data_IF_841364097055
#
_entry.id   IF_841364097055
#
_cell.length_a   1.000
_cell.length_b   1.000
_cell.length_c   1.000
_cell.angle_alpha   90.00
_cell.angle_beta   90.00
_cell.angle_gamma   90.00
#
_symmetry.space_group_name_H-M   'P 1'
#
loop_
_entity.id
_entity.type
_entity.pdbx_description
1 polymer ?
#
# COMPACT_ATOMS: atom_id res chain seq x y z
N UNK A 1 -7.35 8.24 -3.30
CA UNK A 1 -7.21 8.39 -1.82
C UNK A 1 -8.56 8.00 -1.14
N UNK A 2 -9.44 8.89 -2.00
CA UNK A 2 -10.69 9.06 -0.90
C UNK A 2 -11.26 7.39 -0.70
N UNK A 3 -11.49 7.09 -2.00
CA UNK A 3 -12.36 5.41 -2.14
C UNK A 3 -11.73 4.30 -1.17
N UNK A 4 -10.47 4.37 -0.78
CA UNK A 4 -9.58 3.44 -0.33
C UNK A 4 -9.96 4.04 1.07
N UNK A 5 -10.16 5.39 1.99
CA UNK A 5 -10.42 5.70 2.96
C UNK A 5 -11.52 4.89 3.13
N UNK A 6 -12.63 4.80 2.79
CA UNK A 6 -13.87 4.67 2.35
C UNK A 6 -14.35 3.33 2.61
N UNK A 7 -13.19 2.95 1.61
CA UNK A 7 -13.33 0.72 1.73
C UNK A 7 -12.44 0.40 2.66
N UNK A 8 -11.46 1.34 3.22
CA UNK A 8 -11.19 0.43 4.84
C UNK A 8 -12.64 0.46 6.04
N UNK A 9 -12.83 1.50 6.09
CA UNK A 9 -13.81 1.79 6.67
C UNK A 9 -15.08 0.99 6.66
N UNK A 10 -15.34 0.95 5.30
CA UNK A 10 -16.66 0.10 5.25
C UNK A 10 -16.37 -1.62 5.37
N UNK A 11 -14.95 -2.11 5.12
CA UNK A 11 -14.35 -3.70 5.52
C UNK A 11 -14.41 -3.22 7.16
N UNK A 12 -13.69 -2.71 8.03
CA UNK A 12 -13.79 -2.41 9.26
C UNK A 12 -15.11 -2.57 10.14
N UNK A 13 -16.03 -1.91 9.46
CA UNK A 13 -17.96 -2.16 9.67
C UNK A 13 -18.52 -3.65 9.01
N UNK A 14 -17.41 -4.41 8.92
CA UNK A 14 -18.11 -5.54 8.28
C UNK A 14 -18.98 -5.93 7.16
N UNK A 15 -19.11 -5.06 6.43
CA UNK A 15 -19.13 -4.27 4.85
C UNK A 15 -18.66 -4.70 3.90
N UNK A 16 -18.53 -6.21 3.81
CA UNK A 16 -17.61 -6.42 2.35
C UNK A 16 -17.91 -5.81 1.23
N UNK A 17 -19.24 -6.48 0.95
CA UNK A 17 -19.49 -6.10 -0.62
C UNK A 17 -19.59 -4.67 -1.31
N UNK A 18 -19.84 -3.80 -0.04
CA UNK A 18 -19.46 -2.22 -0.29
C UNK A 18 -18.17 -1.93 -0.14
N UNK A 19 -16.58 -3.03 0.84
CA UNK A 19 -15.86 -2.56 0.88
C UNK A 19 -14.93 -3.30 -0.70
N UNK A 20 -15.32 -4.42 -1.16
CA UNK A 20 -15.15 -4.95 -2.65
C UNK A 20 -15.37 -4.19 -3.55
N UNK A 21 -16.70 -3.47 -3.57
CA UNK A 21 -17.05 -2.91 -5.25
C UNK A 21 -16.32 -1.37 -5.03
N UNK A 22 -16.18 -0.69 -3.80
CA UNK A 22 -15.22 0.28 -3.76
C UNK A 22 -13.58 0.59 -4.07
N UNK A 23 -13.36 -0.99 -3.46
CA UNK A 23 -11.26 -1.50 -3.71
C UNK A 23 -11.64 -1.83 -5.35
N UNK A 24 -12.35 -2.00 -5.93
CA UNK A 24 -12.74 -2.64 -7.30
C UNK A 24 -12.72 -1.31 -8.22
N UNK A 25 -13.14 -0.21 -7.78
CA UNK A 25 -13.09 0.91 -8.16
C UNK A 25 -12.21 1.46 -8.36
N UNK A 26 -11.14 1.69 -6.76
CA UNK A 26 -10.20 2.33 -7.08
C UNK A 26 -8.55 1.48 -7.15
N UNK A 27 -8.58 0.13 -7.57
CA UNK A 27 -7.93 -0.37 -8.20
C UNK A 27 -8.09 0.01 -9.96
N UNK A 28 -8.99 0.04 -10.38
CA UNK A 28 -9.41 -0.12 -12.10
C UNK A 28 -8.07 1.26 -11.83
N UNK A 29 -8.60 2.60 -11.24
CA UNK A 29 -7.96 3.90 -11.14
C UNK A 29 -6.73 3.92 -11.29
N UNK A 30 -5.89 3.01 -10.09
CA UNK A 30 -4.89 2.79 -10.33
C UNK A 30 -4.17 2.33 -10.73
N UNK A 31 -4.44 1.36 -11.64
CA UNK A 31 -3.90 0.53 -12.78
C UNK A 31 -3.59 1.85 -13.88
N UNK A 32 -4.87 2.14 -14.06
CA UNK A 32 -4.99 2.89 -15.53
C UNK A 32 -4.29 4.37 -15.35
N UNK A 33 -3.31 4.67 -14.00
CA UNK A 33 -2.95 6.14 -13.66
C UNK A 33 -1.43 5.61 -14.11
N UNK A 34 -0.78 6.91 -14.45
CA UNK A 34 0.53 7.30 -14.59
C UNK A 34 1.63 6.15 -13.83
N UNK A 35 2.80 5.63 -14.35
CA UNK A 35 3.68 4.97 -13.63
C UNK A 35 4.67 6.15 -12.71
N UNK A 36 4.10 6.25 -11.61
CA UNK A 36 4.97 7.07 -10.25
C UNK A 36 4.86 6.13 -9.49
N UNK A 37 5.25 6.60 -8.01
CA UNK A 37 5.54 6.18 -7.24
C UNK A 37 3.86 6.33 -6.11
N UNK A 38 3.57 7.25 -6.42
CA UNK A 38 1.92 7.51 -6.15
C UNK A 38 0.93 6.18 -6.08
N UNK A 39 1.46 5.60 -7.58
CA UNK A 39 0.68 4.38 -8.06
C UNK A 39 1.44 3.32 -7.20
N UNK A 40 1.99 3.28 -7.29
CA UNK A 40 2.89 1.95 -6.28
C UNK A 40 2.30 2.05 -5.35
N UNK A 41 2.42 2.95 -4.04
CA UNK A 41 1.74 3.58 -3.25
C UNK A 41 0.20 3.30 -2.84
N UNK A 42 -0.24 3.49 -4.28
CA UNK A 42 -1.86 3.03 -4.26
C UNK A 42 -2.23 1.67 -4.11
N UNK A 43 -1.51 1.05 -5.49
CA UNK A 43 -1.65 -0.41 -5.76
C UNK A 43 -1.35 -1.25 -4.42
N UNK A 44 -0.43 -1.20 -4.18
CA UNK A 44 0.37 -1.66 -2.49
C UNK A 44 -0.37 -1.91 -1.51
N UNK A 45 -1.14 -0.75 -1.27
CA UNK A 45 -2.18 -0.47 -0.24
C UNK A 45 -3.58 -0.88 -0.38
N UNK A 46 -3.74 -1.05 -2.04
CA UNK A 46 -4.96 -1.91 -2.38
C UNK A 46 -5.23 -3.25 -1.87
N UNK A 47 -3.80 -3.79 -2.58
CA UNK A 47 -3.18 -4.98 -2.23
C UNK A 47 -3.63 -5.29 -1.08
N UNK A 48 -2.84 -4.56 -0.17
CA UNK A 48 -3.07 -5.32 1.41
C UNK A 48 -4.12 -5.32 1.46
N UNK A 49 -5.11 -4.40 1.60
CA UNK A 49 -6.80 -4.49 2.03
C UNK A 49 -7.08 -6.15 1.08
N UNK A 50 -7.30 -6.30 -0.02
CA UNK A 50 -8.24 -7.61 -0.81
C UNK A 50 -7.25 -8.92 -0.27
N UNK A 51 -6.06 -8.43 0.62
CA UNK A 51 -5.61 -9.83 1.55
C UNK A 51 -6.67 -10.25 2.50
N UNK A 52 -7.73 -9.76 3.16
CA UNK A 52 -8.68 -10.06 3.82
C UNK A 52 -10.11 -10.49 3.34
N UNK A 53 -10.24 -10.25 1.63
CA UNK A 53 -11.53 -10.74 0.83
C UNK A 53 -11.03 -11.61 -0.19
N UNK A 54 -9.56 -11.53 -1.02
CA UNK A 54 -9.45 -12.43 -2.38
C UNK A 54 -7.75 -11.72 -2.62
N UNK A 55 -7.61 -12.92 -1.89
CA UNK A 55 -5.65 -13.49 -2.11
C UNK A 55 -5.22 -12.95 -3.55
N UNK A 56 -6.06 -13.62 -4.56
CA UNK A 56 -5.42 -13.87 -5.81
C UNK A 56 -5.43 -12.58 -6.64
N UNK A 57 -6.42 -11.73 -5.88
CA UNK A 57 -6.54 -10.36 -6.68
C UNK A 57 -5.69 -9.57 -5.64
N UNK A 58 -5.41 -9.83 -4.29
CA UNK A 58 -4.36 -8.96 -3.95
C UNK A 58 -3.09 -8.84 -4.37
N UNK A 59 -2.69 -10.35 -5.00
CA UNK A 59 -1.31 -10.76 -5.46
C UNK A 59 -1.41 -10.25 -7.43
N UNK A 60 -2.17 -10.22 -7.59
CA UNK A 60 -2.62 -9.62 -9.07
C UNK A 60 -2.12 -7.90 -8.89
N UNK A 61 -2.66 -7.36 -7.63
CA UNK A 61 -2.50 -6.11 -7.83
C UNK A 61 -0.31 -5.72 -7.22
N UNK A 62 -0.61 -6.35 -5.88
CA UNK A 62 0.66 -6.67 -6.33
C UNK A 62 1.91 -6.75 -7.31
N UNK A 63 1.33 -7.16 -8.49
CA UNK A 63 2.54 -7.83 -8.93
C UNK A 63 2.22 -6.39 -10.11
N UNK A 64 1.37 -5.58 -10.06
CA UNK A 64 0.73 -4.88 -10.96
C UNK A 64 1.71 -3.38 -10.46
N UNK A 65 2.11 -3.47 -8.88
CA UNK A 65 3.02 -2.47 -8.06
C UNK A 65 4.40 -2.41 -8.44
N UNK A 66 5.10 -3.80 -8.69
CA UNK A 66 6.21 -4.02 -8.69
C UNK A 66 6.26 -3.75 -10.16
N UNK A 67 5.62 -4.08 -11.05
CA UNK A 67 5.25 -3.69 -12.53
C UNK A 67 5.70 -1.91 -12.58
N UNK A 68 4.58 -1.18 -12.18
CA UNK A 68 4.78 0.22 -11.77
C UNK A 68 6.27 0.63 -11.27
N UNK A 69 6.73 0.04 -9.89
CA UNK A 69 7.88 0.49 -9.05
C UNK A 69 9.16 0.21 -10.75
N UNK A 70 9.22 -0.83 -11.42
CA UNK A 70 10.38 -0.79 -12.19
C UNK A 70 10.68 0.02 -13.06
N UNK A 71 9.30 0.84 -13.47
CA UNK A 71 8.75 2.04 -14.89
C UNK A 71 9.35 3.40 -13.75
N UNK A 72 9.58 3.45 -12.96
CA UNK A 72 9.94 4.56 -11.76
C UNK A 72 11.23 4.98 -11.86
N UNK A 73 11.76 6.09 -12.26
CA UNK A 73 13.17 6.27 -11.71
C UNK A 73 13.68 6.22 -10.42
N UNK A 74 14.36 5.44 -10.24
CA UNK A 74 15.80 5.09 -9.06
C UNK A 74 15.00 6.00 -8.24
N UNK A 75 16.08 7.21 -7.96
CA UNK A 75 15.81 8.47 -7.76
C UNK A 75 14.39 9.19 -6.75
N UNK A 76 12.90 8.50 -7.84
CA UNK A 76 12.07 9.16 -7.31
C UNK A 76 11.39 8.48 -6.56
N UNK A 77 12.29 6.46 -6.29
CA UNK A 77 10.88 5.73 -5.77
C UNK A 77 11.68 5.77 -4.45
N UNK A 78 10.64 5.88 -3.26
CA UNK A 78 10.79 6.15 -1.65
C UNK A 78 9.76 5.18 -1.15
N UNK A 79 9.62 4.25 -1.18
CA UNK A 79 8.46 3.36 -0.83
C UNK A 79 8.61 2.77 0.50
N UNK A 80 9.55 3.59 1.37
CA UNK A 80 9.53 3.40 2.62
C UNK A 80 9.43 5.21 3.46
N UNK A 81 7.98 5.30 3.98
CA UNK A 81 7.75 6.52 4.54
C UNK A 81 7.65 6.47 6.08
N UNK A 82 8.23 7.30 6.47
CA UNK A 82 7.99 7.55 8.11
C UNK A 82 6.61 8.28 8.13
N UNK A 83 5.84 8.18 8.99
CA UNK A 83 4.35 9.03 8.96
C UNK A 83 4.83 10.66 9.03
N UNK A 84 3.75 11.09 8.01
CA UNK A 84 3.75 12.51 8.36
C UNK A 84 2.93 12.91 9.27
N UNK A 85 2.72 14.14 10.10
CA UNK A 85 2.12 14.71 10.84
C UNK A 85 1.27 16.15 9.75
N UNK A 86 0.04 15.97 8.69
CA UNK A 86 -0.21 17.26 8.58
C UNK A 86 -1.25 17.54 9.22
N UNK A 87 -0.60 19.56 9.55
CA UNK A 87 -0.88 20.64 10.36
C UNK A 87 -1.95 21.04 9.67
N UNK A 88 -2.87 20.77 10.14
CA UNK A 88 -4.33 22.10 9.50
C UNK A 88 -4.54 23.17 10.05
N UNK A 89 -3.82 24.58 9.66
CA UNK A 89 -4.46 25.51 10.25
C UNK A 89 -5.51 26.42 9.92
N UNK A 90 -6.61 26.63 10.39
CA UNK A 90 -7.48 27.31 9.95
C UNK A 90 -7.68 28.69 10.66
N UNK A 91 -7.59 29.59 10.35
CA UNK A 91 -7.71 30.76 10.84
C UNK A 91 -8.81 31.88 10.53
N UNK A 92 -9.76 31.62 11.54
CA UNK A 92 -10.95 32.82 11.05
C UNK A 92 -10.82 34.10 12.26
N UNK A 93 -12.22 35.09 12.00
CA UNK A 93 -12.33 35.90 12.46
C UNK A 93 -11.94 36.11 14.20
N UNK A 94 -12.11 34.96 14.50
CA UNK A 94 -12.16 34.79 16.34
C UNK A 94 -11.32 33.68 16.73
N UNK A 95 -10.01 33.25 15.70
CA UNK A 95 -9.05 32.53 16.54
C UNK A 95 -8.74 31.42 15.23
N UNK A 96 -7.11 31.01 16.07
CA UNK A 96 -6.49 30.18 15.02
C UNK A 96 -6.82 28.73 15.59
N UNK A 97 -7.37 27.54 14.93
CA UNK A 97 -7.31 26.72 15.25
C UNK A 97 -6.56 25.51 14.53
N UNK A 98 -5.39 25.16 15.09
CA UNK A 98 -4.61 24.12 14.41
C UNK A 98 -5.17 23.04 14.96
N UNK A 99 -5.45 21.79 13.53
CA UNK A 99 -5.91 20.13 13.76
C UNK A 99 -4.62 19.52 13.18
N UNK A 100 -4.21 18.89 13.96
CA UNK A 100 -2.92 17.60 13.63
C UNK A 100 -3.72 16.53 13.26
N UNK A 101 -3.43 15.94 12.44
CA UNK A 101 -3.86 14.51 11.89
C UNK A 101 -3.03 13.75 11.63
N UNK A 102 -2.30 13.12 12.64
CA UNK A 102 -1.50 12.27 11.95
C UNK A 102 -1.10 10.83 10.82
N UNK A 103 -0.68 11.07 9.69
CA UNK A 103 -0.83 10.17 8.82
C UNK A 103 -0.01 8.92 8.95
N UNK A 104 -0.46 8.32 8.59
CA UNK A 104 0.54 6.95 9.03
C UNK A 104 1.39 6.91 7.52
N UNK A 105 2.20 6.67 7.74
CA UNK A 105 3.43 6.51 6.73
C UNK A 105 3.52 5.24 6.04
N UNK A 106 3.06 5.54 4.15
CA UNK A 106 3.28 4.22 3.90
C UNK A 106 4.56 3.43 4.35
N UNK A 107 4.56 1.95 4.15
CA UNK A 107 5.58 1.11 4.50
C UNK A 107 5.37 -0.25 3.84
N UNK A 108 5.77 -0.15 2.36
CA UNK A 108 5.91 -1.39 1.81
C UNK A 108 6.49 -2.92 2.35
N UNK A 109 7.44 -2.84 3.32
CA UNK A 109 7.71 -3.88 4.16
C UNK A 109 6.62 -4.39 5.15
N UNK A 110 5.92 -3.73 5.54
CA UNK A 110 4.41 -4.32 6.20
C UNK A 110 3.44 -5.28 5.23
N UNK A 111 3.23 -4.46 3.66
CA UNK A 111 2.67 -5.19 2.75
C UNK A 111 3.58 -6.48 2.40
N UNK A 112 4.91 -6.39 1.84
CA UNK A 112 5.32 -8.18 1.80
C UNK A 112 4.97 -8.29 3.13
N UNK A 113 5.41 -8.17 3.86
CA UNK A 113 5.50 -9.51 5.33
C UNK A 113 4.25 -10.05 5.44
N UNK A 114 2.75 -9.13 4.98
CA UNK A 114 1.32 -9.65 5.23
C UNK A 114 0.97 -10.68 3.99
N UNK A 115 1.84 -10.22 2.73
CA UNK A 115 1.71 -10.95 0.94
C UNK A 115 2.61 -12.27 2.09
N UNK A 116 3.61 -12.16 2.27
CA UNK A 116 4.29 -13.22 2.42
C UNK A 116 3.77 -14.55 3.61
N UNK A 117 3.10 -13.92 4.68
CA UNK A 117 2.39 -14.82 5.51
C UNK A 117 1.04 -15.85 5.16
N UNK A 118 0.49 -15.37 4.26
CA UNK A 118 -0.65 -15.95 3.00
C UNK A 118 0.10 -16.88 1.79
N UNK A 119 1.65 -16.53 1.15
CA UNK A 119 1.68 -17.38 0.09
C UNK A 119 3.29 -16.65 0.30
N UNK A 120 4.70 -17.52 1.00
CA UNK A 120 5.41 -16.69 1.05
C UNK A 120 6.29 -16.88 -0.62
N UNK A 121 6.50 -18.31 -1.00
CA UNK A 121 6.92 -18.37 -2.32
C UNK A 121 6.61 -17.13 -3.17
N UNK A 122 5.63 -16.83 -3.05
CA UNK A 122 5.28 -15.84 -4.32
C UNK A 122 5.05 -14.27 -4.17
N UNK A 123 5.22 -14.20 -2.25
CA UNK A 123 5.62 -13.07 -2.12
C UNK A 123 7.62 -12.65 -2.34
N UNK A 124 8.44 -13.70 -2.60
CA UNK A 124 10.03 -14.02 -2.75
C UNK A 124 9.88 -13.95 -4.01
N UNK A 125 9.15 -14.30 -4.90
CA UNK A 125 9.07 -13.96 -6.46
C UNK A 125 9.00 -12.47 -6.58
N UNK A 126 7.61 -11.82 -5.90
CA UNK A 126 7.24 -10.60 -6.64
C UNK A 126 8.75 -9.46 -5.63
N UNK A 127 9.14 -10.12 -4.78
CA UNK A 127 10.02 -9.04 -4.51
C UNK A 127 11.41 -9.23 -4.89
N UNK A 128 11.90 -10.43 -5.54
CA UNK A 128 13.13 -10.38 -6.48
C UNK A 128 12.64 -10.36 -7.93
N UNK A 129 11.25 -9.65 -8.20
CA UNK A 129 11.15 -9.03 -9.75
C UNK A 129 11.20 -7.83 -9.59
N UNK A 130 11.54 -7.11 -8.11
CA UNK A 130 11.58 -5.38 -8.21
C UNK A 130 13.23 -5.36 -8.63
N UNK A 131 13.87 -4.66 -9.88
CA UNK A 131 14.64 -3.98 -10.39
C UNK A 131 15.27 -3.31 -9.57
N UNK A 132 14.94 -1.94 -8.63
CA UNK A 132 15.61 -1.01 -7.86
C UNK A 132 15.84 -2.20 -5.97
N UNK A 133 17.55 -2.03 -6.68
CA UNK A 133 18.17 -2.70 -5.76
C UNK A 133 17.93 -2.59 -4.09
N UNK A 134 17.49 -0.96 -3.35
CA UNK A 134 17.35 -0.79 -1.95
C UNK A 134 15.77 -1.14 -1.65
N UNK A 135 14.59 -0.99 -2.73
CA UNK A 135 13.62 -1.56 -3.16
C UNK A 135 13.85 -2.68 -2.47
N UNK A 136 14.22 -3.33 -3.49
CA UNK A 136 14.11 -5.24 -3.37
C UNK A 136 15.06 -5.55 -2.55
N UNK A 137 15.86 -5.11 -2.08
CA UNK A 137 16.21 -5.50 -0.49
C UNK A 137 15.17 -5.39 0.70
N UNK A 138 14.75 -4.36 0.73
CA UNK A 138 13.58 -4.00 1.45
C UNK A 138 12.66 -4.71 1.98
N UNK A 139 11.72 -5.23 0.56
CA UNK A 139 10.96 -6.40 0.40
C UNK A 139 11.54 -7.66 0.71
N UNK A 140 12.43 -8.48 0.31
CA UNK A 140 13.07 -9.50 0.53
C UNK A 140 13.66 -9.53 1.80
N UNK A 141 14.09 -8.67 2.63
CA UNK A 141 13.88 -8.41 4.27
C UNK A 141 12.44 -8.83 4.81
N UNK A 142 11.38 -8.28 4.98
CA UNK A 142 10.38 -7.90 5.11
C UNK A 142 9.52 -9.73 4.64
N UNK A 143 9.89 -10.31 3.72
CA UNK A 143 9.58 -11.65 3.48
C UNK A 143 10.11 -12.45 4.23
N UNK A 144 11.36 -12.59 4.21
CA UNK A 144 11.71 -13.51 5.33
C UNK A 144 12.06 -13.06 6.57
N UNK A 145 11.76 -12.26 7.59
CA UNK A 145 11.25 -11.33 8.91
C UNK A 145 9.79 -12.39 8.79
N UNK A 146 8.51 -12.65 8.20
CA UNK A 146 7.54 -13.03 7.93
C UNK A 146 7.53 -14.67 8.63
N UNK A 147 8.88 -15.14 8.09
CA UNK A 147 9.01 -16.65 8.22
C UNK A 147 9.20 -16.95 9.48
N UNK A 148 9.97 -16.12 10.72
CA UNK A 148 10.47 -15.84 12.15
C UNK A 148 9.22 -15.31 12.98
N UNK A 149 8.29 -14.99 12.63
CA UNK A 149 6.81 -14.42 13.22
C UNK A 149 5.67 -15.72 13.28
N UNK A 150 5.85 -16.83 12.70
CA UNK A 150 5.09 -17.97 12.42
C UNK A 150 5.18 -19.00 13.70
N UNK A 151 6.61 -18.84 14.33
CA UNK A 151 6.68 -19.51 15.76
C UNK A 151 6.17 -18.74 17.02
#
# INVERSE_FOLDING_TARGET
>A
YLFFRIAEKALGNNDRDRGRELLEAAARRAVEAEDTQEKVKALCSIADLYLKIDQDRSFSLAEAAVRAANKVPAGRLNLVEGGSRMIRTLSTANGTTTTGTDVAGFDMRKVFSRLARYDFDRSLVLAQAIENKSVRCWAMIAVAESAFVKR
#
